data_IF_422888774093
#
_entry.id   IF_422888774093
#
_cell.length_a   1.000
_cell.length_b   1.000
_cell.length_c   1.000
_cell.angle_alpha   90.00
_cell.angle_beta   90.00
_cell.angle_gamma   90.00
#
_symmetry.space_group_name_H-M   'P 1'
#
loop_
_entity.id
_entity.type
_entity.pdbx_description
1 polymer ?
#
# COMPACT_ATOMS: atom_id res chain seq x y z
N UNK A 1 1.27 -18.94 6.56
CA UNK A 1 0.55 -17.75 7.08
C UNK A 1 0.36 -17.20 5.35
N UNK A 2 -0.93 -16.36 5.55
CA UNK A 2 -1.33 -15.85 4.23
C UNK A 2 0.04 -14.37 4.03
N UNK A 3 -0.08 -14.76 2.80
CA UNK A 3 0.95 -13.31 2.44
C UNK A 3 0.08 -12.28 2.64
N UNK A 4 1.50 -11.04 3.45
CA UNK A 4 0.52 -9.44 3.83
C UNK A 4 0.32 -8.88 2.29
N UNK A 5 -0.60 -8.92 2.54
CA UNK A 5 -1.37 -7.59 1.01
C UNK A 5 -0.78 -6.44 1.54
N UNK A 6 -0.16 -6.04 0.22
CA UNK A 6 0.12 -4.37 0.26
C UNK A 6 -0.08 -3.86 -1.20
N UNK A 7 -0.65 -2.24 -0.88
CA UNK A 7 -0.88 -1.58 -2.14
C UNK A 7 -0.33 -2.06 -3.51
N UNK A 8 -0.81 -2.08 -4.55
CA UNK A 8 0.04 -3.15 -5.74
C UNK A 8 -0.32 -1.52 -6.95
N UNK A 9 0.96 -1.12 -7.73
CA UNK A 9 0.59 -0.14 -8.24
C UNK A 9 2.09 0.16 -8.69
N UNK A 10 2.25 1.48 -9.40
CA UNK A 10 2.95 2.40 -9.29
C UNK A 10 3.50 3.34 -8.62
N UNK A 11 3.94 3.47 -7.87
CA UNK A 11 3.56 4.95 -6.91
C UNK A 11 4.47 6.13 -7.87
N UNK A 12 3.20 6.99 -7.54
CA UNK A 12 3.98 8.56 -8.34
C UNK A 12 4.73 9.37 -7.17
N UNK A 13 6.29 9.49 -7.11
CA UNK A 13 7.25 10.12 -6.57
C UNK A 13 7.17 11.15 -7.02
N UNK A 14 6.89 12.29 -5.91
CA UNK A 14 7.05 13.87 -6.17
C UNK A 14 8.39 14.24 -4.71
N UNK A 15 9.25 14.81 -5.42
CA UNK A 15 9.98 15.30 -4.83
C UNK A 15 9.37 15.71 -3.62
N UNK A 16 10.11 15.94 -2.17
CA UNK A 16 9.79 16.35 -1.04
C UNK A 16 11.02 17.02 -0.67
N UNK A 17 10.93 18.42 -0.72
CA UNK A 17 11.80 19.28 0.29
C UNK A 17 11.74 19.70 1.77
N UNK A 18 12.36 19.42 2.74
CA UNK A 18 11.82 20.13 4.02
C UNK A 18 12.06 21.82 4.02
N UNK A 19 11.18 22.12 4.69
CA UNK A 19 11.26 23.51 4.74
C UNK A 19 12.28 24.50 5.76
N UNK A 20 12.57 25.38 5.75
CA UNK A 20 13.85 25.56 6.70
C UNK A 20 13.46 25.53 8.19
N UNK A 21 11.89 25.91 8.66
CA UNK A 21 11.15 25.37 10.26
C UNK A 21 10.91 24.24 10.04
N UNK A 22 11.03 23.59 9.18
CA UNK A 22 11.04 21.81 10.03
C UNK A 22 12.10 21.29 10.15
N UNK A 23 13.21 21.52 9.44
CA UNK A 23 14.77 21.55 9.07
C UNK A 23 15.33 22.09 10.88
N UNK A 24 15.23 23.33 11.37
CA UNK A 24 15.22 23.95 12.86
C UNK A 24 14.72 23.36 13.41
N UNK A 25 13.16 23.15 13.35
CA UNK A 25 12.05 22.00 14.57
C UNK A 25 13.01 20.51 14.83
N UNK A 26 13.14 20.07 13.55
CA UNK A 26 14.28 18.88 13.80
C UNK A 26 15.21 18.73 14.71
N UNK A 27 16.02 19.99 14.26
CA UNK A 27 17.65 20.11 14.84
C UNK A 27 17.20 20.03 16.50
N UNK A 28 16.05 20.84 16.60
CA UNK A 28 16.21 21.52 17.98
C UNK A 28 15.63 20.43 18.85
N UNK A 29 14.53 19.85 18.33
CA UNK A 29 14.15 18.28 18.83
C UNK A 29 15.35 17.39 19.45
N UNK A 30 16.33 17.20 18.47
CA UNK A 30 17.51 16.44 18.62
C UNK A 30 18.65 16.96 19.80
N UNK A 31 18.53 18.38 19.76
CA UNK A 31 19.62 19.03 20.76
C UNK A 31 19.01 18.99 21.82
N UNK A 32 17.12 19.04 22.20
CA UNK A 32 16.78 19.37 22.89
C UNK A 32 17.08 17.80 24.33
N UNK A 33 17.53 16.85 23.68
CA UNK A 33 17.82 15.72 24.11
C UNK A 33 19.06 15.59 24.39
N UNK A 34 19.94 16.16 24.25
CA UNK A 34 21.66 16.50 23.93
C UNK A 34 22.34 15.20 23.00
N UNK A 35 21.52 15.76 22.15
CA UNK A 35 22.31 14.85 20.87
C UNK A 35 22.57 15.73 19.68
N UNK A 36 23.45 15.78 19.20
CA UNK A 36 23.88 16.55 17.93
C UNK A 36 23.95 16.01 16.38
N UNK A 37 23.39 16.63 15.35
CA UNK A 37 23.45 16.18 13.82
C UNK A 37 24.89 16.09 13.62
N UNK A 38 25.63 15.10 12.86
CA UNK A 38 27.16 15.04 12.92
C UNK A 38 26.70 15.21 11.40
N UNK A 39 25.98 14.98 10.66
CA UNK A 39 25.72 15.24 9.35
C UNK A 39 24.39 15.65 9.22
N UNK A 40 24.13 16.85 8.99
CA UNK A 40 22.41 17.71 9.10
C UNK A 40 22.19 17.31 7.91
N UNK A 41 22.52 17.24 6.64
CA UNK A 41 22.44 17.18 5.22
C UNK A 41 21.74 15.37 4.84
N UNK A 42 22.87 14.63 5.11
CA UNK A 42 22.15 13.75 5.26
C UNK A 42 21.29 13.12 5.75
N UNK A 43 20.70 13.45 7.32
CA UNK A 43 19.73 13.12 8.38
C UNK A 43 18.43 14.28 7.16
N UNK A 44 18.97 15.20 7.03
CA UNK A 44 17.15 15.72 6.12
C UNK A 44 16.89 15.45 4.76
N UNK A 45 17.64 14.25 4.37
CA UNK A 45 17.62 13.46 2.87
C UNK A 45 16.70 12.36 3.54
N UNK A 46 16.83 11.41 4.14
CA UNK A 46 16.62 10.71 4.45
C UNK A 46 15.26 11.07 5.30
N UNK A 47 15.01 12.00 5.99
CA UNK A 47 13.56 12.28 6.29
C UNK A 47 12.60 12.73 5.13
N UNK A 48 13.38 13.40 4.21
CA UNK A 48 12.40 13.92 2.40
C UNK A 48 12.28 12.66 1.89
N UNK A 49 13.03 11.66 2.00
CA UNK A 49 12.81 10.61 1.29
C UNK A 49 11.70 9.42 1.99
N UNK A 50 11.69 9.77 3.37
CA UNK A 50 10.61 8.80 4.37
C UNK A 50 9.44 9.75 4.17
N UNK A 51 8.99 10.96 3.91
CA UNK A 51 8.19 11.69 3.61
C UNK A 51 7.33 11.65 1.94
N UNK A 52 8.47 11.46 1.15
CA UNK A 52 8.00 11.18 -0.45
C UNK A 52 7.73 9.81 -0.56
N UNK A 53 8.14 8.57 0.27
CA UNK A 53 7.80 7.63 0.02
C UNK A 53 6.15 7.29 0.96
N UNK A 54 6.14 7.97 2.17
CA UNK A 54 4.81 7.68 2.53
C UNK A 54 4.04 8.45 2.07
N UNK A 55 3.84 9.45 1.25
CA UNK A 55 2.90 9.91 0.25
C UNK A 55 2.51 9.26 -1.05
N UNK A 56 3.40 8.42 -1.75
CA UNK A 56 3.10 8.22 -2.66
C UNK A 56 2.41 6.30 -2.22
N UNK A 57 3.32 6.11 -0.60
CA UNK A 57 2.01 4.91 -0.74
C UNK A 57 1.23 4.87 -0.16
N UNK A 58 0.92 6.31 0.29
CA UNK A 58 -0.31 6.31 1.17
C UNK A 58 -1.45 6.97 0.05
N UNK A 59 -1.12 7.20 -1.26
CA UNK A 59 -1.73 7.93 -2.43
C UNK A 59 -2.46 6.05 -2.95
N UNK A 60 -1.46 5.15 -3.47
CA UNK A 60 -1.44 3.81 -3.62
C UNK A 60 -2.28 3.34 -2.72
N UNK A 61 -2.42 3.41 -1.19
CA UNK A 61 -3.49 2.75 -0.48
C UNK A 61 -4.44 3.26 -1.09
N UNK A 62 -4.81 4.13 -1.11
CA UNK A 62 -6.57 5.18 -0.79
C UNK A 62 -6.69 4.52 -2.33
N UNK A 63 -6.22 4.41 -2.98
CA UNK A 63 -6.83 4.02 -4.59
C UNK A 63 -6.69 2.44 -4.12
N UNK A 64 -5.57 1.82 -3.40
CA UNK A 64 -5.67 0.15 -3.47
C UNK A 64 -6.96 -0.03 -2.87
N UNK A 65 -8.24 -0.03 -3.38
CA UNK A 65 -9.34 -0.39 -2.12
C UNK A 65 -9.92 -2.02 -2.26
N UNK A 66 -9.75 -2.92 -1.46
CA UNK A 66 -10.50 -4.02 -1.18
C UNK A 66 -12.14 -4.25 -1.87
N UNK A 67 -12.65 -3.25 -1.53
CA UNK A 67 -14.23 -3.55 -1.84
C UNK A 67 -14.21 -3.56 -3.39
N UNK A 68 -13.20 -2.67 -4.01
CA UNK A 68 -13.47 -2.23 -5.79
C UNK A 68 -12.65 -3.83 -5.97
N UNK A 69 -11.74 -4.10 -5.47
CA UNK A 69 -11.28 -5.88 -6.08
C UNK A 69 -11.98 -6.54 -6.04
N UNK A 70 -12.90 -6.90 -5.07
CA UNK A 70 -14.31 -7.97 -5.01
C UNK A 70 -15.22 -7.03 -5.70
N UNK A 71 -15.94 -5.78 -5.83
CA UNK A 71 -16.54 -5.73 -6.92
C UNK A 71 -16.81 -5.64 -8.60
N UNK A 72 -14.89 -5.51 -8.44
CA UNK A 72 -14.37 -5.59 -10.35
C UNK A 72 -14.97 -7.33 -10.46
N UNK A 73 -14.31 -8.08 -9.64
CA UNK A 73 -14.34 -9.33 -9.73
C UNK A 73 -16.24 -10.35 -9.82
N UNK A 74 -16.84 -9.73 -9.26
CA UNK A 74 -18.04 -9.71 -8.94
C UNK A 74 -18.95 -8.72 -10.52
N UNK A 75 -18.56 -8.07 -10.35
CA UNK A 75 -19.49 -7.07 -12.09
C UNK A 75 -18.86 -8.41 -13.30
N UNK A 76 -17.63 -8.23 -13.70
CA UNK A 76 -16.96 -9.43 -14.37
C UNK A 76 -17.59 -10.83 -14.80
N UNK A 77 -17.82 -11.44 -13.37
CA UNK A 77 -18.50 -12.57 -13.06
C UNK A 77 -19.77 -12.58 -13.78
N UNK A 78 -20.93 -11.59 -13.24
CA UNK A 78 -22.20 -11.47 -13.60
C UNK A 78 -22.06 -11.04 -15.11
N UNK A 79 -21.01 -10.28 -15.77
CA UNK A 79 -20.75 -9.98 -17.10
C UNK A 79 -20.82 -11.11 -17.98
N UNK A 80 -20.15 -12.38 -17.59
CA UNK A 80 -19.65 -13.83 -18.10
C UNK A 80 -20.88 -14.55 -18.17
N UNK A 81 -21.67 -14.56 -16.93
CA UNK A 81 -22.83 -15.33 -16.63
C UNK A 81 -23.57 -14.57 -17.68
N UNK A 82 -24.13 -13.49 -17.95
CA UNK A 82 -24.86 -12.87 -18.78
C UNK A 82 -24.67 -13.47 -20.47
N UNK A 83 -23.17 -13.03 -20.59
CA UNK A 83 -22.95 -13.48 -21.95
C UNK A 83 -23.04 -15.37 -21.84
N UNK A 84 -23.16 -15.98 -21.41
CA UNK A 84 -23.23 -17.24 -21.31
C UNK A 84 -25.00 -17.58 -21.52
N UNK A 85 -25.84 -17.24 -20.84
CA UNK A 85 -27.32 -17.01 -20.95
C UNK A 85 -27.62 -16.66 -22.30
N UNK A 86 -26.88 -15.13 -23.28
CA UNK A 86 -26.97 -15.36 -24.15
C UNK A 86 -26.51 -16.15 -25.10
N UNK A 87 -25.57 -16.74 -24.74
CA UNK A 87 -24.71 -17.58 -25.82
C UNK A 87 -26.28 -19.07 -26.22
N UNK A 88 -26.73 -19.66 -24.80
CA UNK A 88 -27.79 -20.35 -24.95
C UNK A 88 -28.76 -19.81 -25.78
N UNK A 89 -29.24 -18.57 -25.59
CA UNK A 89 -30.72 -18.03 -26.05
C UNK A 89 -30.33 -17.73 -27.65
N UNK A 90 -29.49 -18.37 -27.97
CA UNK A 90 -29.37 -18.12 -29.81
C UNK A 90 -29.86 -19.00 -30.69
N UNK A 91 -30.66 -18.24 -31.73
CA UNK A 91 -31.49 -19.03 -32.33
C UNK A 91 -30.50 -20.35 -33.28
N UNK A 92 -31.25 -21.38 -33.95
CA UNK A 92 -30.76 -22.00 -34.59
C UNK A 92 -29.86 -21.78 -35.90
N UNK A 93 -30.45 -20.13 -36.49
CA UNK A 93 -29.26 -19.53 -37.67
C UNK A 93 -28.47 -18.87 -37.09
N UNK A 94 -28.76 -18.42 -35.98
CA UNK A 94 -27.42 -17.62 -35.41
C UNK A 94 -26.25 -18.73 -35.05
N UNK A 95 -26.50 -19.46 -34.50
CA UNK A 95 -25.44 -20.88 -34.35
C UNK A 95 -24.96 -20.98 -35.67
N UNK A 96 -25.54 -21.54 -36.29
CA UNK A 96 -24.96 -22.30 -38.03
C UNK A 96 -24.47 -21.25 -38.42
N UNK A 97 -24.44 -20.14 -38.42
CA UNK A 97 -23.58 -18.64 -38.86
C UNK A 97 -22.47 -18.70 -38.22
N UNK A 98 -22.43 -19.31 -36.89
CA UNK A 98 -20.87 -18.99 -35.68
C UNK A 98 -20.60 -20.63 -36.24
N UNK A 99 -20.85 -21.47 -36.57
CA UNK A 99 -20.21 -22.98 -36.58
C UNK A 99 -19.38 -22.63 -38.26
N UNK A 100 -19.65 -21.82 -38.84
CA UNK A 100 -19.31 -21.60 -40.18
C UNK A 100 -17.62 -20.50 -40.15
N UNK A 101 -17.84 -19.66 -39.00
CA UNK A 101 -16.83 -18.83 -38.62
C UNK A 101 -15.92 -19.02 -38.11
N UNK A 102 -16.65 -20.14 -36.56
CA UNK A 102 -15.51 -20.44 -35.71
C UNK A 102 -15.42 -22.39 -35.75
N UNK A 103 -14.18 -22.71 -35.60
CA UNK A 103 -14.36 -24.36 -35.26
C UNK A 103 -15.30 -24.53 -34.02
N UNK A 104 -15.74 -25.56 -34.51
CA UNK A 104 -16.59 -26.16 -33.02
C UNK A 104 -17.38 -25.03 -32.57
N UNK A 105 -17.46 -23.99 -33.29
CA UNK A 105 -18.96 -23.23 -33.12
C UNK A 105 -19.17 -22.42 -31.44
N UNK A 106 -20.43 -22.48 -31.49
CA UNK A 106 -20.93 -22.25 -30.20
C UNK A 106 -20.67 -23.22 -28.63
N UNK A 107 -20.48 -24.33 -29.10
CA UNK A 107 -19.24 -25.34 -28.12
C UNK A 107 -18.10 -25.20 -27.90
N UNK A 108 -16.96 -24.60 -28.61
CA UNK A 108 -15.78 -23.88 -28.12
C UNK A 108 -16.17 -22.71 -27.39
N UNK A 109 -17.07 -21.54 -27.69
CA UNK A 109 -17.11 -20.38 -26.91
C UNK A 109 -17.79 -21.07 -25.48
N UNK A 110 -18.68 -21.51 -25.39
CA UNK A 110 -19.17 -22.19 -24.17
C UNK A 110 -17.50 -22.35 -23.14
N UNK A 111 -16.69 -23.07 -23.53
CA UNK A 111 -15.40 -24.05 -23.08
C UNK A 111 -14.54 -23.32 -22.70
N UNK A 112 -14.46 -22.17 -23.55
CA UNK A 112 -13.71 -20.65 -22.95
C UNK A 112 -14.58 -19.83 -21.87
N UNK A 113 -15.96 -19.79 -22.49
CA UNK A 113 -16.22 -18.70 -21.57
C UNK A 113 -16.62 -19.37 -19.73
N UNK A 114 -16.58 -21.14 -19.80
CA UNK A 114 -16.53 -21.91 -19.02
C UNK A 114 -15.20 -21.66 -18.57
N UNK A 115 -13.97 -21.78 -18.48
CA UNK A 115 -12.94 -21.45 -18.21
C UNK A 115 -12.17 -20.17 -17.81
N UNK A 116 -13.23 -19.22 -18.23
CA UNK A 116 -13.42 -17.65 -17.08
C UNK A 116 -14.25 -17.99 -16.31
N UNK A 117 -15.42 -18.01 -16.30
CA UNK A 117 -16.26 -18.13 -15.49
C UNK A 117 -15.99 -18.88 -14.15
N UNK A 118 -14.95 -19.60 -14.52
CA UNK A 118 -14.09 -20.82 -13.31
C UNK A 118 -12.98 -20.12 -12.63
N UNK A 119 -11.92 -18.99 -13.49
CA UNK A 119 -11.58 -18.13 -13.16
C UNK A 119 -11.96 -17.13 -12.51
N UNK A 120 -13.06 -16.08 -12.77
CA UNK A 120 -13.49 -15.39 -11.77
C UNK A 120 -13.96 -15.55 -10.79
N UNK A 121 -14.40 -16.78 -10.35
CA UNK A 121 -14.86 -17.41 -9.15
C UNK A 121 -14.45 -17.81 -8.14
N UNK A 122 -13.06 -18.57 -9.00
CA UNK A 122 -11.68 -18.58 -7.52
C UNK A 122 -11.44 -17.01 -7.32
N UNK A 123 -11.14 -16.32 -8.13
CA UNK A 123 -10.35 -15.01 -7.77
C UNK A 123 -11.44 -14.15 -6.92
N UNK A 124 -12.66 -14.55 -7.30
CA UNK A 124 -13.66 -13.83 -6.26
C UNK A 124 -14.23 -14.26 -5.15
N UNK A 125 -13.27 -15.43 -4.74
CA UNK A 125 -13.09 -16.41 -4.09
C UNK A 125 -12.09 -15.72 -2.98
N UNK A 126 -10.40 -15.55 -3.90
CA UNK A 126 -9.81 -15.20 -3.15
C UNK A 126 -9.72 -13.81 -2.49
N UNK A 127 -10.46 -13.21 -3.33
CA UNK A 127 -11.07 -11.75 -3.41
C UNK A 127 -11.69 -11.60 -2.02
N UNK A 128 -12.18 -12.26 -1.72
CA UNK A 128 -12.98 -12.42 0.04
C UNK A 128 -12.01 -12.57 1.15
N UNK A 129 -10.91 -13.21 0.74
CA UNK A 129 -9.75 -13.09 2.05
C UNK A 129 -9.38 -11.77 2.16
N UNK A 130 -9.45 -10.68 1.47
CA UNK A 130 -8.91 -9.50 1.45
C UNK A 130 -9.90 -8.69 2.56
N UNK A 131 -8.77 -7.67 3.39
CA UNK A 131 -9.90 -7.26 4.52
C UNK A 131 -10.68 -6.57 4.26
N UNK A 132 -12.00 -6.59 5.17
CA UNK A 132 -12.88 -6.32 4.95
C UNK A 132 -12.65 -4.43 5.82
N UNK A 133 -12.00 -3.09 4.81
CA UNK A 133 -11.81 -2.54 5.09
C UNK A 133 -10.66 -1.71 4.75
N UNK A 134 -10.17 -0.38 5.18
CA UNK A 134 -8.84 -0.08 4.81
C UNK A 134 -7.57 -1.04 5.25
N UNK A 135 -6.93 -1.21 3.76
CA UNK A 135 -5.44 -1.54 4.24
C UNK A 135 -4.84 -0.99 5.30
N UNK A 136 -3.88 -2.45 6.11
CA UNK A 136 -2.92 -1.87 7.46
C UNK A 136 -2.17 -0.66 6.67
N UNK A 137 -1.67 0.06 7.63
CA UNK A 137 -1.20 1.53 7.30
C UNK A 137 0.54 1.55 7.06
N UNK A 138 0.34 0.55 6.12
CA UNK A 138 1.94 0.21 6.01
C UNK A 138 3.09 1.52 5.62
N UNK A 139 2.63 2.52 5.16
CA UNK A 139 3.20 3.78 4.71
C UNK A 139 3.56 4.36 6.26
N UNK A 140 3.00 4.12 7.57
CA UNK A 140 3.54 4.51 8.91
C UNK A 140 4.69 3.85 9.41
N UNK A 141 4.65 2.73 9.22
CA UNK A 141 5.77 1.81 9.32
C UNK A 141 6.99 1.56 8.24
N UNK A 142 6.88 1.64 7.26
CA UNK A 142 7.85 2.33 6.42
C UNK A 142 8.85 3.80 6.75
N UNK A 143 7.73 4.80 7.08
CA UNK A 143 8.24 5.88 7.38
C UNK A 143 9.31 5.93 8.72
N UNK A 144 8.52 5.16 9.56
CA UNK A 144 9.42 4.62 10.62
C UNK A 144 10.60 4.29 10.74
N UNK A 145 10.34 3.16 10.30
CA UNK A 145 11.91 2.45 10.00
C UNK A 145 12.54 3.35 9.23
N UNK A 146 12.60 4.35 7.97
CA UNK A 146 13.52 5.63 7.36
C UNK A 146 14.04 6.50 8.81
N UNK A 147 13.35 7.22 9.62
CA UNK A 147 13.52 7.72 10.96
C UNK A 147 14.16 6.90 11.32
N UNK A 148 14.23 5.46 11.98
CA UNK A 148 15.22 4.96 12.59
C UNK A 148 16.56 4.53 11.64
N UNK A 149 16.55 4.65 10.56
CA UNK A 149 18.14 4.55 9.70
C UNK A 149 18.59 6.23 9.61
N UNK A 150 17.78 6.93 10.18
CA UNK A 150 18.33 8.79 9.78
C UNK A 150 18.88 8.53 10.76
N UNK A 151 18.39 8.69 11.94
CA UNK A 151 18.82 8.59 13.47
C UNK A 151 19.89 7.70 13.68
N UNK A 152 20.20 6.31 13.06
CA UNK A 152 21.39 5.72 13.23
C UNK A 152 22.35 6.26 12.75
N UNK A 153 22.22 6.81 11.46
CA UNK A 153 23.11 7.64 10.58
C UNK A 153 24.04 8.77 11.38
N UNK A 154 23.28 9.27 12.60
CA UNK A 154 23.57 9.80 13.30
C UNK A 154 24.89 9.26 14.34
N UNK A 155 24.95 8.24 14.34
CA UNK A 155 25.29 7.17 15.47
C UNK A 155 23.98 7.31 17.09
N UNK A 156 22.68 7.73 16.94
CA UNK A 156 21.77 8.16 17.78
C UNK A 156 20.61 6.76 17.56
N UNK A 157 20.61 6.10 18.81
CA UNK A 157 19.93 4.21 18.85
C UNK A 157 18.95 5.01 19.09
N UNK A 158 17.55 4.36 18.59
CA UNK A 158 16.56 4.45 18.69
C UNK A 158 15.78 3.93 19.64
N UNK A 159 15.39 4.58 20.89
CA UNK A 159 14.59 4.14 22.03
C UNK A 159 13.15 3.93 21.79
N UNK A 160 12.29 3.43 22.55
CA UNK A 160 10.87 2.75 22.86
C UNK A 160 10.38 4.12 23.58
N UNK A 161 11.01 4.34 24.52
CA UNK A 161 10.27 5.35 25.45
C UNK A 161 9.62 6.75 25.29
N UNK A 162 8.41 6.26 25.86
CA UNK A 162 7.29 7.49 25.65
C UNK A 162 7.76 8.51 26.59
N UNK A 163 7.64 9.50 25.00
CA UNK A 163 8.77 11.33 25.17
C UNK A 163 9.92 10.86 24.62
N UNK A 164 10.62 9.26 24.46
CA UNK A 164 12.35 9.92 23.87
C UNK A 164 12.36 10.14 22.71
N UNK A 165 13.71 10.36 22.49
CA UNK A 165 13.81 11.39 20.88
C UNK A 165 13.42 10.30 19.52
N UNK A 166 13.30 8.96 19.33
CA UNK A 166 12.97 8.46 18.31
C UNK A 166 11.29 8.89 18.54
N UNK A 167 10.21 8.68 19.71
CA UNK A 167 9.03 9.35 18.97
C UNK A 167 8.31 10.39 19.03
N UNK A 168 9.29 11.31 19.79
CA UNK A 168 9.10 13.00 19.45
C UNK A 168 9.17 13.36 17.87
N UNK A 169 10.75 12.72 17.14
CA UNK A 169 11.35 13.32 15.98
C UNK A 169 10.01 12.40 14.87
N UNK A 170 9.88 10.79 15.73
CA UNK A 170 8.12 10.18 14.85
C UNK A 170 7.36 10.84 14.85
N UNK A 171 6.77 11.41 15.52
CA UNK A 171 5.03 11.99 15.50
C UNK A 171 5.74 13.42 14.64
N UNK A 172 6.97 14.21 14.95
CA UNK A 172 6.87 15.78 13.72
C UNK A 172 7.09 15.06 12.53
N UNK A 173 7.96 14.02 12.18
CA UNK A 173 7.90 13.61 10.83
C UNK A 173 6.24 13.29 10.80
N UNK A 174 5.51 12.67 11.45
CA UNK A 174 4.57 12.12 10.80
C UNK A 174 3.35 13.14 10.53
N UNK A 175 3.81 14.60 11.48
CA UNK A 175 2.93 15.94 11.39
C UNK A 175 2.69 16.35 10.27
N UNK A 176 4.13 16.23 9.69
CA UNK A 176 4.65 17.22 8.24
C UNK A 176 3.83 15.99 7.09
N UNK A 177 4.11 14.46 7.37
CA UNK A 177 3.30 13.88 6.23
C UNK A 177 1.91 14.09 6.29
N UNK A 178 1.31 14.06 7.33
CA UNK A 178 -0.23 14.01 7.23
C UNK A 178 -0.77 15.89 7.74
N UNK A 179 -0.29 16.56 7.81
CA UNK A 179 -0.64 17.86 7.61
C UNK A 179 -1.52 18.02 9.49
N UNK A 180 -1.66 17.13 9.81
CA UNK A 180 -2.26 16.91 11.40
C UNK A 180 -1.23 16.78 12.74
N UNK A 181 -1.55 17.19 13.82
CA UNK A 181 -1.08 16.76 15.09
C UNK A 181 -0.59 15.31 15.27
N UNK A 182 0.54 14.42 15.84
CA UNK A 182 0.45 13.38 16.03
C UNK A 182 1.34 13.47 17.59
N UNK A 183 -0.43 12.55 18.18
CA UNK A 183 -0.19 12.81 19.99
C UNK A 183 0.52 11.05 20.29
N UNK A 184 0.20 10.27 20.05
CA UNK A 184 0.24 8.64 19.80
C UNK A 184 1.17 8.09 18.82
N UNK A 185 2.50 7.37 19.21
CA UNK A 185 3.60 7.19 17.91
C UNK A 185 4.20 5.60 18.57
N UNK A 186 4.10 5.88 20.15
CA UNK A 186 5.07 4.61 20.80
C UNK A 186 4.58 3.02 20.36
N UNK A 187 3.05 3.06 19.99
CA UNK A 187 3.08 1.06 19.77
C UNK A 187 3.45 1.37 18.19
N UNK A 188 3.48 2.38 17.35
CA UNK A 188 4.54 2.02 15.94
C UNK A 188 5.75 2.45 16.48
N UNK A 189 6.21 3.07 16.84
CA UNK A 189 7.73 2.82 17.34
C UNK A 189 8.37 1.38 17.57
N UNK A 190 7.68 1.06 18.67
CA UNK A 190 7.87 -0.41 18.92
C UNK A 190 7.63 -1.50 17.96
N UNK A 191 6.89 -0.94 17.22
CA UNK A 191 6.54 -1.96 15.72
C UNK A 191 8.07 -1.99 14.94
N UNK A 192 8.09 -1.12 14.63
CA UNK A 192 9.62 -0.56 14.17
C UNK A 192 10.53 -0.71 14.21
N UNK A 193 10.91 -0.79 15.55
CA UNK A 193 11.80 -1.41 16.40
C UNK A 193 12.45 -2.97 16.07
N UNK A 194 11.34 -3.66 16.07
CA UNK A 194 11.19 -4.82 16.31
C UNK A 194 11.31 -4.90 14.91
N UNK A 195 10.68 -4.64 14.06
CA UNK A 195 11.05 -5.35 12.91
C UNK A 195 11.86 -4.93 11.63
N UNK A 196 12.36 -3.58 12.39
CA UNK A 196 13.77 -3.06 11.78
C UNK A 196 15.02 -4.04 11.84
N UNK A 197 14.97 -5.34 13.44
CA UNK A 197 15.88 -5.95 14.01
C UNK A 197 15.92 -7.07 13.13
N UNK A 198 14.55 -7.13 12.43
CA UNK A 198 14.62 -9.09 11.70
C UNK A 198 15.00 -8.36 10.18
N UNK A 199 15.55 -7.22 9.32
CA UNK A 199 16.10 -7.08 8.28
C UNK A 199 17.45 -6.56 8.26
N UNK A 200 17.66 -6.69 9.32
CA UNK A 200 19.18 -6.33 9.74
C UNK A 200 20.35 -7.03 10.06
#
# INVERSE_FOLDING_TARGET
MPTPWFPTGIADYEAVELSREDKERLGLEISAKGQELKDADEFHSLIEHALMSYKAMSSLRDESRPSEVRKNFKKSLDSALLLNDRLNEMDANSRLILSRKISGGITTLHRHLGKIISALSEGSHAADEFPKGRLTDYARLELARVVIKALKSQGIEPTTTKEGLFSNVLAIVLEMATGKPVSAVHALAAEAIRTYRSDS
#
